data_IF_007946768697
#
_entry.id   IF_007946768697
#
_cell.length_a   1.000
_cell.length_b   1.000
_cell.length_c   1.000
_cell.angle_alpha   90.00
_cell.angle_beta   90.00
_cell.angle_gamma   90.00
#
_symmetry.space_group_name_H-M   'P 1'
#
loop_
_entity.id
_entity.type
_entity.pdbx_description
1 polymer ?
#
# COMPACT_ATOMS: atom_id res chain seq x y z
N UNK A 1 8.79 9.44 41.74
CA UNK A 1 9.00 9.88 40.19
C UNK A 1 7.75 10.88 39.73
N UNK A 2 7.74 11.75 39.40
CA UNK A 2 6.61 12.72 38.71
C UNK A 2 6.00 12.46 37.83
N UNK A 3 4.75 12.84 37.71
CA UNK A 3 4.03 12.53 36.12
C UNK A 3 4.21 13.75 35.68
N UNK A 4 4.63 14.28 34.25
CA UNK A 4 5.01 14.77 33.75
C UNK A 4 4.04 15.53 33.31
N UNK A 5 3.83 16.93 33.65
CA UNK A 5 2.67 17.43 33.40
C UNK A 5 3.11 18.79 32.47
N UNK A 6 2.51 18.97 31.28
CA UNK A 6 2.39 20.44 30.41
C UNK A 6 1.68 21.12 30.57
N UNK A 7 2.03 22.40 30.93
CA UNK A 7 1.09 23.48 31.20
C UNK A 7 1.57 24.75 29.75
N UNK A 8 -0.08 24.91 29.23
CA UNK A 8 -0.06 26.12 28.73
C UNK A 8 -0.73 27.43 29.17
N UNK A 9 0.07 28.59 28.89
CA UNK A 9 -0.99 29.71 29.64
C UNK A 9 -1.33 30.75 28.55
N UNK A 10 -2.27 31.27 28.75
CA UNK A 10 -2.99 32.40 27.70
C UNK A 10 -3.42 33.49 28.89
N UNK A 11 -3.01 34.42 27.97
CA UNK A 11 -3.50 36.20 28.38
C UNK A 11 -5.09 35.49 28.60
N UNK A 12 -5.66 36.29 29.62
CA UNK A 12 -7.31 36.31 29.46
C UNK A 12 -7.51 37.61 29.45
N UNK A 13 -7.81 38.24 28.25
CA UNK A 13 -8.72 38.85 27.54
C UNK A 13 -10.56 38.90 27.78
N UNK A 14 -11.18 40.32 27.54
CA UNK A 14 -12.50 40.15 27.28
C UNK A 14 -13.38 39.49 26.81
N UNK A 15 -12.69 38.66 25.61
CA UNK A 15 -13.36 38.10 24.36
C UNK A 15 -13.52 36.50 25.09
N UNK A 16 -12.37 35.93 25.58
CA UNK A 16 -12.34 34.99 26.28
C UNK A 16 -13.45 34.94 27.78
N UNK A 17 -13.36 36.30 28.78
CA UNK A 17 -14.52 36.35 29.52
C UNK A 17 -15.82 36.13 29.22
N UNK A 18 -16.10 36.60 28.27
CA UNK A 18 -17.60 36.80 27.29
C UNK A 18 -17.85 35.29 26.91
N UNK A 19 -16.83 34.57 26.11
CA UNK A 19 -17.04 33.03 25.68
C UNK A 19 -17.06 32.21 27.13
N UNK A 20 -16.24 32.78 28.06
CA UNK A 20 -17.09 31.48 29.04
C UNK A 20 -18.10 31.51 29.92
N UNK A 21 -18.31 33.27 29.69
CA UNK A 21 -19.44 33.45 30.62
C UNK A 21 -20.69 32.61 30.50
N UNK A 22 -21.21 32.27 29.43
CA UNK A 22 -22.68 31.98 29.23
C UNK A 22 -22.29 29.83 29.81
N UNK A 23 -21.14 29.54 29.95
CA UNK A 23 -21.19 28.16 30.14
C UNK A 23 -20.58 28.29 31.74
N UNK A 24 -20.75 28.98 32.88
CA UNK A 24 -19.97 29.76 33.99
C UNK A 24 -18.58 28.65 33.80
N UNK A 25 -17.79 28.71 33.04
CA UNK A 25 -16.59 28.20 33.06
C UNK A 25 -15.70 29.00 33.83
N UNK A 26 -15.30 28.46 34.90
CA UNK A 26 -13.79 29.21 35.42
C UNK A 26 -12.39 29.02 35.19
N UNK A 27 -11.54 29.71 34.03
CA UNK A 27 -10.21 29.48 33.54
C UNK A 27 -9.68 30.01 33.96
N UNK A 28 -8.33 29.96 34.79
CA UNK A 28 -7.29 30.76 35.16
C UNK A 28 -6.55 31.04 33.80
N UNK A 29 -6.61 31.14 33.24
CA UNK A 29 -5.73 30.94 31.74
C UNK A 29 -4.75 29.50 32.05
N UNK A 30 -4.83 28.51 32.53
CA UNK A 30 -3.75 27.93 32.18
C UNK A 30 -4.38 26.42 32.05
N UNK A 31 -4.07 26.04 31.35
CA UNK A 31 -4.42 24.74 30.57
C UNK A 31 -3.37 23.16 30.97
N UNK A 32 -3.24 22.41 32.02
CA UNK A 32 -2.22 21.59 32.41
C UNK A 32 -2.69 20.44 31.43
N UNK A 33 -1.89 19.55 31.14
CA UNK A 33 -2.16 18.16 30.49
C UNK A 33 -1.09 17.42 30.92
N UNK A 34 -1.56 15.81 31.75
CA UNK A 34 -0.53 14.86 32.23
C UNK A 34 -0.26 14.17 31.24
N UNK A 35 1.13 13.89 30.73
CA UNK A 35 1.59 12.47 29.98
C UNK A 35 0.82 11.01 30.23
N UNK A 36 0.46 10.37 29.58
CA UNK A 36 0.42 8.98 30.36
C UNK A 36 2.40 8.65 30.72
N UNK A 37 2.31 7.92 31.42
CA UNK A 37 2.86 7.18 31.99
C UNK A 37 3.74 6.12 31.07
N UNK A 38 4.51 6.33 30.12
CA UNK A 38 5.12 5.50 29.11
C UNK A 38 6.63 5.11 29.59
N UNK A 39 6.86 3.82 29.81
CA UNK A 39 8.09 3.09 29.92
C UNK A 39 8.64 2.52 28.39
N UNK A 40 9.15 3.69 27.66
CA UNK A 40 9.84 3.80 26.09
C UNK A 40 10.66 2.74 26.10
N UNK A 41 10.49 1.78 25.35
CA UNK A 41 11.29 0.81 24.85
C UNK A 41 12.68 1.30 23.94
N UNK A 42 13.78 0.85 24.70
CA UNK A 42 15.22 1.36 23.90
C UNK A 42 15.61 0.99 22.26
N UNK A 43 16.21 2.16 21.85
CA UNK A 43 16.69 1.94 20.46
C UNK A 43 18.06 1.52 20.67
N UNK A 44 17.78 -0.43 20.97
CA UNK A 44 18.87 -1.43 21.51
C UNK A 44 18.72 -2.31 20.46
N UNK A 45 18.26 -2.13 19.10
CA UNK A 45 18.50 -3.53 17.88
C UNK A 45 17.35 -4.36 18.53
N UNK A 46 16.76 -4.22 19.44
CA UNK A 46 15.99 -5.88 20.09
C UNK A 46 14.30 -5.92 19.46
N UNK A 47 13.84 -4.27 18.54
CA UNK A 47 12.91 -4.61 17.91
C UNK A 47 13.21 -3.69 16.87
N UNK A 48 12.19 -4.04 15.81
CA UNK A 48 12.27 -3.11 14.11
C UNK A 48 11.37 -2.09 14.54
N UNK A 49 9.81 -2.36 14.93
CA UNK A 49 8.40 -1.39 14.66
C UNK A 49 8.09 -1.12 16.21
N UNK A 50 7.49 0.16 16.37
CA UNK A 50 7.06 0.69 17.89
C UNK A 50 5.66 1.24 17.45
N UNK A 51 4.51 0.94 17.99
CA UNK A 51 3.22 1.65 17.68
C UNK A 51 3.25 2.36 18.84
N UNK A 52 2.52 3.70 19.01
CA UNK A 52 1.56 4.72 19.95
C UNK A 52 0.40 5.14 19.33
N UNK A 53 -0.67 4.52 19.64
CA UNK A 53 -1.81 4.58 19.78
C UNK A 53 -2.96 5.47 20.56
N UNK A 54 -4.27 6.08 19.63
CA UNK A 54 -5.06 6.77 20.76
C UNK A 54 -5.62 7.98 19.99
N UNK A 55 -6.91 8.36 20.81
CA UNK A 55 -7.42 9.67 20.42
C UNK A 55 -6.87 10.86 20.09
N UNK A 56 -7.20 12.05 19.16
CA UNK A 56 -6.51 12.80 19.29
C UNK A 56 -6.43 13.77 20.28
N UNK A 57 -5.45 14.34 20.77
CA UNK A 57 -5.03 15.28 22.01
C UNK A 57 -4.32 14.50 23.20
N UNK A 58 -4.04 12.91 22.66
CA UNK A 58 -4.14 12.16 24.05
C UNK A 58 -2.60 11.99 24.26
N UNK A 59 -1.76 12.96 23.77
CA UNK A 59 -0.17 12.89 24.09
C UNK A 59 0.11 12.33 23.11
N UNK A 60 0.20 11.49 21.84
CA UNK A 60 0.84 10.61 21.31
C UNK A 60 2.37 11.50 21.05
N UNK A 61 1.98 12.75 19.98
CA UNK A 61 2.89 13.87 19.89
C UNK A 61 4.06 13.87 20.55
N UNK A 62 3.92 14.47 21.21
CA UNK A 62 4.73 14.43 22.77
C UNK A 62 5.21 13.32 23.53
N UNK A 63 4.97 11.95 23.47
CA UNK A 63 5.57 11.15 23.69
C UNK A 63 6.44 11.17 22.99
N UNK A 64 6.37 10.59 21.22
CA UNK A 64 7.26 10.67 20.50
C UNK A 64 8.36 11.59 20.30
N UNK A 65 8.02 12.74 20.26
CA UNK A 65 8.96 13.80 19.97
C UNK A 65 9.74 13.72 21.23
N UNK A 66 9.18 13.39 22.79
CA UNK A 66 10.24 13.14 24.04
C UNK A 66 11.36 12.04 24.06
N UNK A 67 10.52 11.07 23.24
CA UNK A 67 11.73 9.90 23.46
C UNK A 67 12.23 9.43 22.15
N UNK A 68 11.69 9.39 21.11
CA UNK A 68 12.46 8.99 19.75
C UNK A 68 12.39 10.34 18.82
N UNK A 69 12.25 11.85 19.23
CA UNK A 69 12.32 12.25 18.10
C UNK A 69 11.19 12.49 17.15
N UNK A 70 10.81 13.58 16.17
CA UNK A 70 10.05 13.07 15.07
C UNK A 70 10.73 13.56 13.89
N UNK A 71 10.34 12.32 13.00
CA UNK A 71 11.98 12.69 11.32
C UNK A 71 11.14 13.63 10.82
N UNK A 72 12.16 14.21 10.57
CA UNK A 72 12.19 15.44 9.90
C UNK A 72 11.69 15.39 8.04
N UNK A 73 10.80 16.34 7.45
CA UNK A 73 10.41 15.57 5.78
C UNK A 73 11.71 16.02 5.51
N UNK A 74 11.57 15.06 3.88
CA UNK A 74 12.31 15.67 2.98
C UNK A 74 12.29 16.84 2.41
N UNK A 75 13.64 17.57 1.79
CA UNK A 75 13.17 18.24 0.87
C UNK A 75 13.24 18.13 -0.16
N UNK A 76 12.13 18.78 -1.19
CA UNK A 76 11.21 18.57 -2.49
C UNK A 76 12.26 19.71 -3.60
N UNK A 77 12.62 18.78 -4.85
CA UNK A 77 12.96 19.89 -5.69
C UNK A 77 12.05 19.80 -6.63
N UNK A 78 11.44 21.15 -6.54
CA UNK A 78 9.91 21.31 -7.46
C UNK A 78 9.83 21.06 -8.91
N UNK A 79 11.08 21.15 -9.52
CA UNK A 79 11.16 20.36 -11.18
C UNK A 79 11.56 19.60 -11.47
N UNK A 80 11.77 18.51 -9.90
CA UNK A 80 11.75 16.89 -10.36
C UNK A 80 10.44 15.95 -9.75
N UNK A 81 10.88 14.98 -11.22
CA UNK A 81 9.91 13.80 -10.52
C UNK A 81 10.03 13.24 -8.96
N UNK A 82 9.24 12.58 -8.43
CA UNK A 82 9.68 12.06 -6.71
C UNK A 82 10.17 11.10 -7.13
N UNK A 83 10.60 10.19 -7.96
CA UNK A 83 11.29 9.39 -7.81
C UNK A 83 12.94 9.31 -8.54
N UNK A 84 12.98 10.85 -8.91
CA UNK A 84 14.73 11.35 -9.28
C UNK A 84 15.22 11.78 -7.92
N UNK A 85 14.37 11.15 -6.55
CA UNK A 85 15.30 12.17 -5.55
C UNK A 85 15.75 11.10 -4.54
N UNK A 86 15.31 9.37 -5.07
CA UNK A 86 15.74 8.42 -4.80
C UNK A 86 17.40 7.85 -4.81
N UNK A 87 18.06 8.52 -5.31
CA UNK A 87 19.53 8.30 -5.89
C UNK A 87 19.62 7.79 -7.24
N UNK A 88 19.23 6.06 -7.04
CA UNK A 88 19.04 5.21 -8.29
C UNK A 88 16.92 4.70 -8.21
N UNK A 89 17.05 4.13 -9.94
CA UNK A 89 15.74 3.77 -9.67
C UNK A 89 15.38 2.41 -9.33
N UNK A 90 16.03 1.86 -8.98
CA UNK A 90 15.80 0.43 -8.30
C UNK A 90 15.50 0.90 -6.63
N UNK A 91 16.28 2.15 -6.01
CA UNK A 91 15.91 2.18 -4.71
C UNK A 91 14.54 3.17 -4.62
N UNK A 92 14.48 3.97 -5.78
CA UNK A 92 13.03 4.54 -5.50
C UNK A 92 12.03 3.87 -5.95
N UNK A 93 11.68 2.49 -7.02
CA UNK A 93 11.08 1.51 -6.92
C UNK A 93 10.48 0.26 -5.63
N UNK A 94 11.77 0.23 -4.89
CA UNK A 94 11.86 -0.37 -3.96
C UNK A 94 10.95 0.73 -2.67
N UNK A 95 11.29 1.99 -2.24
CA UNK A 95 10.77 2.42 -1.21
C UNK A 95 9.78 3.24 -1.59
N UNK A 96 8.94 3.19 -2.85
CA UNK A 96 7.77 3.85 -3.09
C UNK A 96 7.27 2.85 -3.07
N UNK A 97 7.14 1.80 -3.76
CA UNK A 97 6.27 0.19 -3.59
C UNK A 97 6.18 0.23 -1.88
N UNK A 98 7.04 0.28 -1.41
CA UNK A 98 7.07 0.25 0.62
C UNK A 98 6.60 0.58 1.15
N UNK A 99 6.19 1.77 0.87
CA UNK A 99 4.80 2.72 1.31
C UNK A 99 3.46 2.65 1.04
N UNK A 100 3.31 2.17 -0.68
CA UNK A 100 2.04 1.11 -1.25
C UNK A 100 1.36 2.63 -2.30
N UNK A 101 2.50 3.54 -2.59
CA UNK A 101 2.55 4.87 -3.68
C UNK A 101 3.01 3.67 -5.02
N UNK A 102 2.26 3.07 -5.23
CA UNK A 102 2.83 1.70 -6.52
C UNK A 102 1.97 2.03 -7.93
N UNK A 103 1.78 3.95 -8.10
CA UNK A 103 1.35 4.45 -9.14
C UNK A 103 2.36 5.04 -10.10
N UNK A 104 2.89 4.54 -11.26
CA UNK A 104 4.26 5.06 -12.05
C UNK A 104 3.82 6.54 -12.44
N UNK A 105 2.65 6.61 -12.93
CA UNK A 105 2.35 7.91 -13.02
C UNK A 105 2.66 8.77 -12.18
N UNK A 106 2.26 8.50 -10.83
CA UNK A 106 2.60 9.74 -9.42
C UNK A 106 3.81 9.71 -9.38
N UNK A 107 4.58 8.42 -9.30
CA UNK A 107 6.42 8.40 -9.54
C UNK A 107 6.81 9.75 -10.62
N UNK A 108 6.25 10.07 -11.56
CA UNK A 108 6.70 10.77 -12.46
C UNK A 108 6.55 12.36 -12.18
N UNK A 109 5.52 12.50 -11.31
CA UNK A 109 5.11 14.42 -10.88
C UNK A 109 6.16 15.13 -10.04
N UNK A 110 5.99 15.67 -10.14
CA UNK A 110 6.69 16.87 -8.50
C UNK A 110 5.64 17.00 -7.20
N UNK A 111 6.41 16.70 -6.56
CA UNK A 111 5.85 16.71 -5.33
C UNK A 111 4.57 17.25 -4.58
N UNK A 112 4.62 18.61 -5.05
CA UNK A 112 3.51 19.45 -4.75
C UNK A 112 2.18 19.13 -5.30
N UNK A 113 2.51 18.57 -6.56
CA UNK A 113 1.11 18.03 -7.71
C UNK A 113 0.11 16.68 -7.02
N UNK A 114 0.93 16.22 -6.08
CA UNK A 114 0.68 15.14 -5.53
C UNK A 114 -0.98 15.16 -4.48
N UNK A 115 -1.15 14.40 -4.37
CA UNK A 115 -3.06 14.04 -3.41
C UNK A 115 -1.99 14.02 -1.96
N UNK A 116 -2.84 15.09 -0.75
CA UNK A 116 -2.18 14.86 0.64
C UNK A 116 -2.02 13.40 0.75
N UNK A 117 -2.75 12.41 0.37
CA UNK A 117 -2.38 10.64 0.61
C UNK A 117 -1.21 10.64 -0.19
N UNK A 118 -0.65 11.07 -1.32
CA UNK A 118 0.34 10.36 -1.74
C UNK A 118 1.66 11.10 -1.56
N UNK A 119 1.52 12.37 -1.34
CA UNK A 119 2.25 13.60 -0.23
C UNK A 119 3.09 12.56 0.96
N UNK A 120 2.25 12.43 1.91
CA UNK A 120 2.72 12.05 2.59
C UNK A 120 3.08 10.12 2.69
N UNK A 121 2.83 9.66 1.95
CA UNK A 121 3.71 8.24 1.28
C UNK A 121 4.91 8.31 1.03
N UNK A 122 5.26 9.78 -0.25
CA UNK A 122 6.40 9.66 -1.08
C UNK A 122 7.06 10.42 0.23
N UNK A 123 6.89 11.17 1.03
CA UNK A 123 7.69 11.54 1.86
C UNK A 123 8.03 10.80 2.88
N UNK A 124 6.99 9.88 3.32
CA UNK A 124 7.77 8.82 4.56
C UNK A 124 8.47 7.50 4.16
N UNK A 125 8.16 7.55 2.37
CA UNK A 125 9.33 6.51 1.66
C UNK A 125 10.84 7.55 1.29
N UNK A 126 10.83 8.76 1.53
CA UNK A 126 11.90 9.63 1.30
C UNK A 126 12.64 9.62 2.94
N UNK A 127 11.99 9.29 3.59
CA UNK A 127 12.87 9.52 5.31
C UNK A 127 12.75 8.64 6.01
N UNK A 128 12.12 6.80 5.42
CA UNK A 128 12.48 5.94 6.41
C UNK A 128 13.64 5.19 6.35
N UNK A 129 13.93 4.67 7.75
CA UNK A 129 15.24 4.39 8.16
C UNK A 129 15.37 3.90 9.25
N UNK A 130 16.32 3.27 9.53
CA UNK A 130 16.39 3.12 11.44
C UNK A 130 16.42 4.17 12.25
N UNK A 131 15.96 3.74 13.55
CA UNK A 131 15.58 4.76 14.81
C UNK A 131 14.96 5.90 13.94
N UNK A 132 14.03 6.03 13.25
CA UNK A 132 13.30 7.05 12.40
C UNK A 132 11.52 7.33 13.40
N UNK A 133 11.26 8.10 13.07
CA UNK A 133 9.75 8.13 14.08
C UNK A 133 8.63 9.11 13.82
N UNK A 134 7.37 8.61 12.81
CA UNK A 134 6.65 9.55 12.04
C UNK A 134 5.53 9.39 12.97
N UNK A 135 4.89 10.86 13.03
CA UNK A 135 3.72 11.73 13.65
C UNK A 135 2.62 11.21 12.57
N UNK A 136 1.09 11.43 13.25
CA UNK A 136 0.01 11.11 12.16
C UNK A 136 -0.08 10.10 11.43
N UNK A 137 0.54 8.42 11.59
CA UNK A 137 0.58 7.79 10.56
C UNK A 137 -0.80 7.66 10.09
N UNK A 138 -0.74 7.38 8.74
CA UNK A 138 -2.22 6.66 8.39
C UNK A 138 -3.01 8.12 8.34
N UNK A 139 -3.19 9.16 8.85
CA UNK A 139 -4.40 10.12 8.83
C UNK A 139 -4.91 10.58 7.73
N UNK A 140 -4.14 10.54 6.91
CA UNK A 140 -4.07 11.50 5.74
C UNK A 140 -5.07 10.48 4.49
N UNK A 141 -5.06 9.13 4.68
CA UNK A 141 -5.50 8.12 3.73
C UNK A 141 -6.49 7.35 4.24
N UNK A 142 -7.82 6.98 3.41
CA UNK A 142 -8.92 6.22 3.71
C UNK A 142 -8.10 4.69 4.51
N UNK A 143 -9.37 4.04 4.87
CA UNK A 143 -9.06 3.02 6.22
C UNK A 143 -7.80 1.95 5.61
N UNK A 144 -9.07 1.50 4.04
CA UNK A 144 -8.14 0.63 3.53
C UNK A 144 -7.01 0.31 2.95
N UNK A 145 -6.87 1.98 2.50
CA UNK A 145 -5.12 1.99 2.29
C UNK A 145 -4.11 1.98 2.96
N UNK A 146 -4.92 2.61 4.21
CA UNK A 146 -4.07 2.51 5.31
C UNK A 146 -3.47 1.60 5.89
N UNK A 147 -4.63 0.74 5.78
CA UNK A 147 -4.28 -1.24 6.25
C UNK A 147 -2.95 -1.52 4.97
N UNK A 148 -3.29 -1.71 3.77
CA UNK A 148 -2.54 -2.09 2.53
C UNK A 148 -1.44 -1.50 2.83
N UNK A 149 -0.86 0.01 2.98
CA UNK A 149 0.30 0.77 3.34
C UNK A 149 0.78 0.05 4.55
N UNK A 150 0.59 -0.22 5.63
CA UNK A 150 0.96 -0.85 6.81
C UNK A 150 1.66 -1.88 6.83
N UNK A 151 1.05 -2.85 5.70
CA UNK A 151 1.50 -4.36 5.35
C UNK A 151 2.27 -4.09 4.33
N UNK A 152 2.85 -3.46 3.51
CA UNK A 152 4.20 -3.21 2.59
C UNK A 152 5.45 -2.97 3.28
N UNK A 153 4.89 -1.45 4.42
CA UNK A 153 5.97 -1.43 4.94
C UNK A 153 6.24 -1.93 5.94
N UNK A 154 5.46 -2.86 6.94
CA UNK A 154 6.17 -3.84 8.08
C UNK A 154 6.98 -4.46 7.12
N UNK A 155 7.09 -5.17 6.17
CA UNK A 155 7.35 -6.13 5.16
C UNK A 155 8.70 -5.45 4.53
N UNK A 156 8.73 -4.33 4.53
CA UNK A 156 9.85 -3.69 3.78
C UNK A 156 11.12 -3.50 4.79
N UNK A 157 10.51 -2.58 6.49
CA UNK A 157 11.04 -2.70 7.49
C UNK A 157 11.90 -3.76 7.84
N UNK A 158 11.33 -5.12 7.79
CA UNK A 158 11.99 -6.19 8.22
C UNK A 158 12.56 -6.82 7.56
N UNK A 159 12.76 -7.02 5.64
CA UNK A 159 12.96 -7.09 4.56
C UNK A 159 14.67 -6.70 4.75
N UNK A 160 14.32 -4.86 4.85
CA UNK A 160 16.16 -4.17 5.08
C UNK A 160 16.74 -3.98 6.28
N UNK A 161 16.21 -4.84 7.93
CA UNK A 161 16.69 -5.63 8.41
C UNK A 161 17.03 -3.84 9.34
N UNK A 162 16.18 -3.00 8.96
CA UNK A 162 15.70 -2.22 9.69
C UNK A 162 15.37 -2.16 11.39
N UNK A 163 15.77 -1.42 12.38
CA UNK A 163 15.83 -1.56 13.62
C UNK A 163 14.64 0.02 13.96
N UNK A 164 14.58 -0.20 15.58
CA UNK A 164 14.12 1.01 16.12
C UNK A 164 12.91 1.99 15.43
N UNK A 165 11.71 1.62 14.37
CA UNK A 165 10.97 2.52 13.55
C UNK A 165 9.91 2.71 14.48
N UNK A 166 9.62 4.03 14.72
CA UNK A 166 8.19 4.27 15.56
C UNK A 166 7.13 5.09 15.04
N UNK A 167 5.71 4.59 15.22
CA UNK A 167 4.69 5.20 14.08
C UNK A 167 3.67 5.65 15.46
N UNK A 168 3.34 7.19 15.24
CA UNK A 168 2.05 7.78 16.26
C UNK A 168 0.95 7.71 15.06
N UNK A 169 -0.42 6.68 15.67
CA UNK A 169 -1.36 6.93 15.06
C UNK A 169 -2.29 7.38 15.56
N UNK A 170 -3.65 7.72 15.65
CA UNK A 170 -4.87 7.69 16.05
C UNK A 170 -6.12 6.71 15.41
N UNK A 171 -5.38 5.61 14.75
CA UNK A 171 -6.21 4.79 14.33
C UNK A 171 -5.37 3.46 14.99
N UNK A 172 -6.17 2.74 15.85
CA UNK A 172 -6.16 0.97 16.20
C UNK A 172 -6.24 0.24 15.23
N UNK A 173 -6.85 0.43 13.83
CA UNK A 173 -6.65 -1.19 13.44
C UNK A 173 -5.55 -1.22 12.74
N UNK A 174 -4.76 -0.10 12.31
CA UNK A 174 -3.46 -0.87 11.69
C UNK A 174 -2.70 -1.42 12.60
N UNK A 175 -2.77 -1.74 13.25
CA UNK A 175 -1.68 -1.95 14.52
C UNK A 175 -1.55 -4.16 13.85
N UNK A 176 -2.46 -4.56 13.30
CA UNK A 176 -3.02 -5.69 13.37
C UNK A 176 -2.31 -6.26 11.51
N UNK A 177 -1.55 -4.25 11.14
CA UNK A 177 -1.43 -4.99 9.88
C UNK A 177 0.13 -4.18 9.52
N UNK A 178 0.49 -3.49 10.30
CA UNK A 178 1.34 -2.79 10.90
C UNK A 178 2.38 -4.30 11.42
N UNK A 179 1.64 -5.27 12.49
CA UNK A 179 2.39 -5.75 13.14
C UNK A 179 3.62 -5.64 13.92
N UNK A 180 3.18 -4.43 14.98
CA UNK A 180 4.26 -3.56 15.66
C UNK A 180 5.47 -4.82 16.94
N UNK A 181 6.49 -4.86 17.07
CA UNK A 181 7.20 -5.48 17.97
C UNK A 181 6.41 -4.90 19.59
N UNK A 182 5.50 -3.66 19.59
CA UNK A 182 5.49 -3.44 21.07
C UNK A 182 4.19 -2.14 20.39
N UNK A 183 2.94 -2.47 21.23
CA UNK A 183 2.29 -1.55 20.98
C UNK A 183 1.74 -0.08 22.21
N UNK A 184 1.90 0.54 22.43
CA UNK A 184 1.14 1.25 23.83
C UNK A 184 0.40 2.37 23.15
N UNK A 185 -0.90 2.32 23.92
CA UNK A 185 -2.45 2.98 23.72
C UNK A 185 -1.64 4.36 24.80
N UNK A 186 -1.97 5.18 24.39
CA UNK A 186 -2.49 6.51 25.73
C UNK A 186 -3.63 7.12 26.20
N UNK A 187 -4.48 6.02 25.33
CA UNK A 187 -5.86 6.22 26.65
C UNK A 187 -6.19 5.51 27.90
N UNK A 188 -5.74 4.18 27.42
CA UNK A 188 -5.17 2.78 28.57
C UNK A 188 -4.13 2.85 29.35
N UNK A 189 -3.15 3.39 28.74
CA UNK A 189 -1.75 3.49 29.56
C UNK A 189 -1.10 2.21 29.60
N UNK A 190 -1.97 1.23 28.39
CA UNK A 190 -1.45 -0.55 28.39
C UNK A 190 -0.48 -0.26 27.36
N UNK A 191 0.71 -1.77 27.33
CA UNK A 191 1.76 -1.50 26.42
C UNK A 191 1.22 -3.28 26.15
N UNK A 192 1.21 -3.14 24.89
CA UNK A 192 1.30 -4.63 24.05
C UNK A 192 2.80 -5.14 23.56
N UNK A 193 2.69 -6.38 23.98
CA UNK A 193 4.28 -6.86 22.91
C UNK A 193 3.49 -7.74 21.62
N UNK A 194 4.71 -8.36 21.15
CA UNK A 194 4.49 -8.86 19.61
C UNK A 194 4.16 -10.12 20.22
N UNK A 195 3.19 -10.50 18.55
CA UNK A 195 2.24 -12.05 18.71
C UNK A 195 1.03 -11.79 19.23
N UNK A 196 0.58 -10.58 20.09
CA UNK A 196 -1.01 -10.66 20.52
C UNK A 196 -1.86 -10.21 18.91
N UNK A 197 -0.90 -9.28 17.87
CA UNK A 197 -1.87 -9.54 16.58
C UNK A 197 -1.63 -10.02 15.66
N UNK A 198 -2.76 -10.81 14.82
CA UNK A 198 -2.64 -11.75 13.98
C UNK A 198 -3.56 -11.16 12.49
N UNK A 199 -2.93 -10.80 11.48
CA UNK A 199 -3.11 -10.55 10.37
C UNK A 199 -4.83 -10.95 10.12
N UNK A 200 -5.81 -9.91 9.94
CA UNK A 200 -6.91 -10.45 9.56
C UNK A 200 -6.90 -11.27 8.17
N UNK A 201 -7.52 -12.27 7.84
CA UNK A 201 -8.59 -12.80 6.63
C UNK A 201 -8.52 -11.43 5.63
N UNK A 202 -8.56 -11.52 4.65
CA UNK A 202 -8.83 -10.56 3.57
C UNK A 202 -9.72 -11.51 2.77
N UNK A 203 -11.11 -11.23 3.12
CA UNK A 203 -12.14 -12.26 2.23
C UNK A 203 -12.18 -10.64 0.87
N UNK A 204 -12.10 -11.53 -0.30
CA UNK A 204 -12.74 -10.35 -1.78
C UNK A 204 -13.85 -11.14 -2.08
N UNK A 205 -14.93 -10.05 -2.61
CA UNK A 205 -16.21 -10.46 -2.82
C UNK A 205 -15.73 -10.33 -4.16
N UNK A 206 -16.08 -11.49 -5.45
CA UNK A 206 -15.84 -11.29 -7.22
C UNK A 206 -17.24 -11.76 -7.66
N UNK A 207 -17.75 -10.13 -8.41
CA UNK A 207 -18.73 -10.29 -9.25
C UNK A 207 -19.00 -10.55 -10.82
N UNK A 208 -19.53 -10.70 -11.54
CA UNK A 208 -19.48 -10.92 -12.81
C UNK A 208 -19.76 -9.28 -13.04
N UNK A 209 -19.08 -8.64 -13.68
CA UNK A 209 -19.41 -6.90 -14.00
C UNK A 209 -19.58 -6.44 -15.83
N UNK A 210 -19.93 -5.48 -15.45
CA UNK A 210 -19.91 -4.36 -17.21
C UNK A 210 -18.72 -4.38 -17.53
N UNK A 211 -18.52 -4.13 -18.82
CA UNK A 211 -17.26 -3.54 -19.58
C UNK A 211 -17.13 -2.10 -18.82
N UNK A 212 -18.37 -1.44 -18.57
CA UNK A 212 -17.87 -0.42 -18.26
C UNK A 212 -16.97 0.59 -16.85
N UNK A 213 -16.78 -0.72 -16.12
CA UNK A 213 -16.06 -0.68 -15.07
C UNK A 213 -14.28 -0.49 -15.07
N UNK A 214 -14.14 -1.08 -16.73
CA UNK A 214 -12.86 -0.43 -17.35
C UNK A 214 -12.54 1.18 -17.14
N UNK A 215 -13.54 1.52 -17.35
CA UNK A 215 -13.17 3.29 -17.36
C UNK A 215 -12.20 3.83 -16.22
N UNK A 216 -12.78 3.11 -14.71
CA UNK A 216 -12.24 3.28 -13.41
C UNK A 216 -10.70 3.00 -13.30
N UNK A 217 -10.33 1.47 -13.96
CA UNK A 217 -9.14 0.62 -13.80
C UNK A 217 -8.14 1.03 -15.33
N UNK A 218 -8.65 1.74 -15.94
CA UNK A 218 -7.66 1.67 -17.73
C UNK A 218 -6.38 2.59 -17.37
N UNK A 219 -6.53 4.01 -16.40
CA UNK A 219 -5.13 4.39 -16.12
C UNK A 219 -4.64 4.25 -15.07
N UNK A 220 -5.08 2.98 -14.85
CA UNK A 220 -3.67 2.20 -13.54
C UNK A 220 -3.10 1.20 -14.48
N UNK A 221 -3.31 0.75 -15.83
CA UNK A 221 -3.18 0.19 -16.86
C UNK A 221 -1.93 0.28 -17.61
N UNK A 222 -0.32 -0.69 -17.94
CA UNK A 222 0.63 0.13 -18.30
C UNK A 222 0.30 -0.31 -20.38
N UNK A 223 -0.84 -0.58 -20.81
CA UNK A 223 -0.81 -0.72 -22.36
C UNK A 223 -2.12 -0.26 -22.38
N UNK A 224 -2.59 -0.19 -23.98
CA UNK A 224 -3.93 0.64 -24.88
C UNK A 224 -5.05 0.52 -23.72
N UNK A 225 -5.85 1.64 -23.77
CA UNK A 225 -7.16 2.40 -23.21
C UNK A 225 -8.21 1.13 -23.71
N UNK A 226 -8.26 0.96 -24.53
CA UNK A 226 -9.31 -0.19 -25.42
C UNK A 226 -9.62 -1.69 -24.82
N UNK A 227 -10.78 -1.82 -24.46
CA UNK A 227 -11.06 -3.00 -24.15
C UNK A 227 -11.85 -3.66 -24.77
N UNK A 228 -11.70 -5.26 -25.38
CA UNK A 228 -12.46 -5.82 -26.13
C UNK A 228 -13.89 -6.02 -25.80
N UNK A 229 -15.06 -5.94 -26.64
CA UNK A 229 -16.12 -5.62 -26.59
C UNK A 229 -16.96 -7.60 -25.96
N UNK A 230 -15.72 -8.39 -26.74
CA UNK A 230 -16.22 -9.87 -25.89
C UNK A 230 -15.60 -10.45 -24.82
N UNK A 231 -15.35 -9.50 -24.18
CA UNK A 231 -14.52 -10.07 -22.48
C UNK A 231 -15.65 -10.24 -21.51
N UNK A 232 -14.98 -11.24 -21.29
CA UNK A 232 -15.52 -11.75 -20.21
C UNK A 232 -15.19 -10.83 -18.88
N UNK A 233 -15.94 -9.73 -18.01
CA UNK A 233 -15.33 -8.83 -16.64
C UNK A 233 -15.80 -9.86 -15.57
N UNK A 234 -14.81 -9.16 -14.29
CA UNK A 234 -14.79 -9.44 -13.01
C UNK A 234 -14.41 -8.33 -12.57
N UNK A 235 -15.36 -7.74 -11.56
CA UNK A 235 -15.17 -7.22 -10.40
C UNK A 235 -14.68 -7.46 -9.04
N UNK A 236 -13.58 -7.23 -8.11
CA UNK A 236 -13.62 -7.50 -7.02
C UNK A 236 -13.66 -6.49 -5.95
N UNK A 237 -14.33 -6.87 -4.90
CA UNK A 237 -14.63 -5.56 -3.91
C UNK A 237 -14.22 -6.58 -2.78
N UNK A 238 -13.40 -5.36 -1.60
CA UNK A 238 -12.67 -5.52 -0.57
C UNK A 238 -13.61 -4.79 1.14
N UNK A 239 -14.15 -5.25 1.80
CA UNK A 239 -14.95 -4.47 2.68
C UNK A 239 -15.99 -3.25 2.04
N UNK A 240 -16.50 -3.80 0.36
CA UNK A 240 -17.41 -3.10 -0.12
C UNK A 240 -16.88 -2.02 -0.96
N UNK A 241 -16.20 -1.87 -0.87
CA UNK A 241 -14.98 -1.04 -1.54
C UNK A 241 -14.33 -1.65 -3.04
N UNK A 242 -14.37 -0.78 -4.05
CA UNK A 242 -13.76 -1.58 -5.49
C UNK A 242 -12.43 -1.46 -5.79
N UNK A 243 -11.51 -2.91 -5.50
CA UNK A 243 -10.07 -2.73 -5.64
C UNK A 243 -9.40 -3.56 -6.58
N UNK A 244 -9.87 -4.37 -7.27
CA UNK A 244 -9.58 -4.85 -8.45
C UNK A 244 -10.30 -5.11 -9.74
N UNK A 245 -9.57 -4.87 -10.77
CA UNK A 245 -10.89 -5.88 -12.06
C UNK A 245 -10.06 -7.03 -12.59
N UNK A 246 -10.90 -7.98 -13.23
CA UNK A 246 -9.93 -8.63 -13.97
C UNK A 246 -10.77 -9.19 -14.96
N UNK A 247 -10.20 -9.37 -16.62
CA UNK A 247 -11.18 -9.99 -17.82
C UNK A 247 -10.27 -10.82 -18.57
N UNK A 248 -11.16 -12.24 -19.03
CA UNK A 248 -10.69 -12.86 -20.20
C UNK A 248 -11.52 -12.94 -21.11
N UNK A 249 -10.94 -13.33 -21.99
CA UNK A 249 -11.18 -13.41 -23.47
C UNK A 249 -11.44 -14.99 -23.94
N UNK A 250 -12.28 -15.37 -25.00
CA UNK A 250 -11.71 -16.59 -25.63
C UNK A 250 -10.65 -16.33 -26.77
N UNK A 251 -10.21 -17.22 -26.63
CA UNK A 251 -8.62 -17.66 -27.58
C UNK A 251 -8.94 -18.66 -28.59
N UNK A 252 -9.69 -18.56 -29.90
CA UNK A 252 -9.80 -19.24 -30.57
C UNK A 252 -8.58 -19.49 -31.36
N UNK A 253 -7.79 -20.48 -31.13
CA UNK A 253 -6.73 -21.61 -31.77
C UNK A 253 -6.73 -22.50 -32.27
N UNK A 254 -6.69 -23.23 -33.44
CA UNK A 254 -6.74 -24.25 -34.45
C UNK A 254 -5.85 -25.78 -33.87
N UNK A 255 -5.42 -25.34 -32.72
CA UNK A 255 -4.84 -26.80 -31.99
C UNK A 255 -5.38 -27.26 -30.31
N UNK A 256 -6.32 -25.67 -30.33
CA UNK A 256 -6.85 -25.97 -28.52
C UNK A 256 -8.24 -25.54 -28.53
N UNK A 257 -9.08 -26.70 -29.08
CA UNK A 257 -10.65 -26.36 -28.41
C UNK A 257 -10.71 -25.82 -26.83
N UNK A 258 -12.05 -24.90 -27.26
CA UNK A 258 -12.16 -24.56 -25.93
C UNK A 258 -11.19 -23.41 -25.08
N UNK A 259 -10.34 -23.00 -25.78
CA UNK A 259 -9.09 -22.31 -25.25
C UNK A 259 -9.80 -20.78 -25.03
N UNK A 260 -9.38 -20.31 -23.70
CA UNK A 260 -9.47 -18.99 -23.25
C UNK A 260 -7.87 -18.98 -22.88
N UNK A 261 -7.85 -17.06 -22.23
CA UNK A 261 -7.18 -16.21 -21.54
C UNK A 261 -7.69 -15.66 -21.27
N UNK A 262 -6.55 -15.10 -20.04
CA UNK A 262 -6.64 -13.75 -19.58
C UNK A 262 -6.06 -12.74 -20.31
N UNK A 263 -6.43 -11.48 -20.54
CA UNK A 263 -6.41 -10.49 -20.78
C UNK A 263 -6.11 -9.33 -20.22
N UNK A 264 -6.98 -9.05 -18.86
CA UNK A 264 -6.07 -7.62 -18.26
C UNK A 264 -6.64 -8.36 -16.73
N UNK A 265 -5.52 -8.17 -15.66
CA UNK A 265 -5.59 -8.17 -14.33
C UNK A 265 -5.00 -6.94 -13.69
N UNK A 266 -6.14 -5.77 -13.01
CA UNK A 266 -5.13 -4.60 -12.26
C UNK A 266 -5.75 -4.84 -10.98
N UNK A 267 -4.86 -4.64 -10.01
CA UNK A 267 -5.69 -4.07 -8.89
C UNK A 267 -5.24 -2.39 -8.33
N UNK A 268 -5.92 -1.90 -8.19
CA UNK A 268 -5.84 -0.22 -7.53
C UNK A 268 -4.08 -0.15 -6.91
N UNK A 269 -3.53 1.05 -7.70
CA UNK A 269 -2.68 0.99 -6.90
C UNK A 269 -2.44 1.01 -5.13
N UNK A 270 -3.22 1.15 -4.58
CA UNK A 270 -3.30 1.14 -2.84
C UNK A 270 -3.17 0.02 -2.43
N UNK A 271 -4.10 -0.69 -3.41
CA UNK A 271 -4.12 -1.96 -2.65
C UNK A 271 -3.68 -3.37 -2.96
N UNK A 272 -2.19 -3.06 -4.08
CA UNK A 272 -1.46 -3.77 -4.11
C UNK A 272 -0.56 -4.11 -2.88
N UNK A 273 0.17 -5.39 -3.66
CA UNK A 273 1.31 -6.02 -2.75
C UNK A 273 0.38 -7.24 -1.65
N UNK A 274 -0.51 -6.88 -1.48
CA UNK A 274 -1.58 -7.58 -0.41
C UNK A 274 -1.63 -9.23 -0.97
N UNK A 275 -1.42 -9.58 -2.38
CA UNK A 275 -1.81 -10.34 -3.19
C UNK A 275 -3.03 -10.65 -3.74
N UNK A 276 -3.88 -9.80 -3.88
CA UNK A 276 -5.27 -9.37 -4.24
C UNK A 276 -5.02 -10.27 -6.00
N UNK A 277 -4.49 -9.38 -6.68
CA UNK A 277 -4.28 -9.29 -8.45
C UNK A 277 -3.87 -11.19 -8.52
N UNK A 278 -3.01 -12.10 -7.51
CA UNK A 278 -2.71 -13.28 -8.46
C UNK A 278 -3.86 -14.67 -7.64
N UNK A 279 -4.68 -14.20 -6.60
CA UNK A 279 -5.60 -14.68 -6.32
C UNK A 279 -6.98 -14.57 -7.10
N UNK A 280 -7.29 -13.16 -7.93
CA UNK A 280 -8.20 -12.88 -8.30
C UNK A 280 -8.36 -13.77 -10.10
N UNK A 281 -6.48 -13.44 -10.03
CA UNK A 281 -6.75 -14.20 -11.37
C UNK A 281 -6.86 -15.85 -11.36
N UNK A 282 -6.28 -16.39 -10.34
CA UNK A 282 -6.61 -17.81 -10.13
C UNK A 282 -8.26 -18.17 -10.12
N UNK A 283 -9.11 -17.34 -9.00
CA UNK A 283 -10.15 -17.24 -9.32
C UNK A 283 -11.04 -17.22 -11.03
N UNK A 284 -10.45 -16.63 -11.69
CA UNK A 284 -11.24 -16.66 -12.68
C UNK A 284 -10.78 -17.42 -13.43
N UNK A 285 -8.98 -17.65 -13.49
CA UNK A 285 -8.93 -19.10 -13.97
C UNK A 285 -9.83 -20.42 -13.84
N UNK A 286 -9.86 -20.51 -12.77
CA UNK A 286 -10.27 -21.74 -11.68
C UNK A 286 -12.50 -21.22 -12.20
N UNK A 287 -13.09 -20.96 -12.37
CA UNK A 287 -14.04 -20.31 -12.45
C UNK A 287 -14.30 -20.55 -14.44
N UNK A 288 -13.60 -20.79 -15.26
CA UNK A 288 -13.20 -20.95 -16.22
C UNK A 288 -12.72 -22.42 -16.40
N UNK A 289 -11.89 -22.96 -15.83
CA UNK A 289 -11.97 -24.31 -15.89
C UNK A 289 -13.12 -24.87 -15.81
N UNK A 290 -13.69 -24.69 -14.54
CA UNK A 290 -15.24 -25.52 -13.99
C UNK A 290 -15.92 -25.40 -15.07
N UNK A 291 -15.82 -24.19 -15.96
CA UNK A 291 -16.95 -24.37 -17.40
C UNK A 291 -16.48 -25.38 -18.40
N UNK A 292 -15.41 -26.19 -18.21
CA UNK A 292 -14.84 -27.15 -18.84
C UNK A 292 -13.91 -26.37 -20.42
N UNK A 293 -13.54 -25.46 -20.13
CA UNK A 293 -12.54 -24.40 -20.49
C UNK A 293 -10.89 -24.67 -20.56
N UNK A 294 -10.21 -24.22 -21.51
CA UNK A 294 -8.85 -24.58 -20.79
C UNK A 294 -8.30 -23.38 -21.03
N UNK A 295 -7.45 -22.66 -19.80
CA UNK A 295 -7.64 -21.53 -19.65
C UNK A 295 -5.78 -20.65 -19.80
N UNK A 296 -5.35 -20.22 -20.21
CA UNK A 296 -4.04 -19.31 -20.16
C UNK A 296 -3.80 -18.47 -19.85
N UNK A 297 -2.63 -17.78 -19.21
CA UNK A 297 -1.62 -16.41 -19.10
C UNK A 297 -0.92 -16.39 -19.83
N UNK A 298 -0.60 -15.39 -19.99
CA UNK A 298 0.93 -14.93 -20.40
C UNK A 298 0.80 -13.34 -19.70
N UNK A 299 1.78 -12.73 -19.08
CA UNK A 299 2.56 -12.09 -18.05
C UNK A 299 3.92 -11.42 -18.63
N UNK A 300 4.31 -10.28 -18.42
CA UNK A 300 5.37 -9.70 -18.16
C UNK A 300 5.80 -9.17 -17.12
N UNK A 301 4.91 -9.20 -15.94
CA UNK A 301 5.25 -8.88 -14.61
C UNK A 301 5.78 -9.92 -13.64
N UNK A 302 7.03 -9.64 -13.54
CA UNK A 302 8.24 -10.77 -12.51
C UNK A 302 7.18 -11.14 -11.82
N UNK A 303 6.38 -10.21 -10.90
CA UNK A 303 5.61 -11.04 -9.42
C UNK A 303 4.26 -11.93 -9.45
N UNK A 304 3.96 -12.07 -10.78
CA UNK A 304 2.76 -12.60 -11.14
C UNK A 304 3.75 -14.15 -11.80
N UNK A 305 4.22 -13.91 -12.62
CA UNK A 305 5.11 -14.74 -13.44
C UNK A 305 5.85 -15.89 -12.49
N UNK A 306 6.62 -15.11 -11.42
CA UNK A 306 6.96 -16.04 -10.66
C UNK A 306 6.41 -16.56 -9.76
N UNK A 307 4.78 -16.13 -9.43
CA UNK A 307 4.08 -16.97 -8.81
C UNK A 307 3.51 -17.69 -9.28
N UNK A 308 3.45 -17.59 -11.02
CA UNK A 308 2.46 -19.22 -11.07
C UNK A 308 3.54 -20.30 -10.96
N UNK A 309 4.98 -19.93 -11.82
CA UNK A 309 6.04 -20.98 -11.71
C UNK A 309 6.22 -21.74 -10.75
N UNK A 310 6.05 -21.30 -9.20
CA UNK A 310 5.88 -21.62 -8.11
C UNK A 310 4.56 -22.43 -8.19
N UNK A 311 3.49 -22.39 -8.59
CA UNK A 311 2.10 -22.94 -8.09
C UNK A 311 1.88 -24.00 -8.73
N UNK A 312 1.39 -24.71 -8.00
CA UNK A 312 0.32 -26.25 -8.37
C UNK A 312 -0.54 -26.29 -9.40
N UNK A 313 -1.16 -24.74 -9.73
CA UNK A 313 -2.10 -24.71 -10.27
C UNK A 313 -1.55 -24.49 -11.27
N UNK A 314 -0.70 -23.87 -12.07
CA UNK A 314 -0.34 -23.25 -13.37
C UNK A 314 1.27 -24.29 -14.09
N UNK A 315 0.84 -24.26 -14.50
CA UNK A 315 1.62 -25.46 -15.98
C UNK A 315 2.05 -24.56 -17.37
N UNK A 316 3.83 -24.66 -16.87
CA UNK A 316 4.19 -23.80 -17.88
C UNK A 316 4.11 -24.44 -19.29
N UNK A 317 3.68 -23.24 -20.54
CA UNK A 317 3.80 -23.69 -21.21
C UNK A 317 4.95 -23.67 -22.33
N UNK A 318 4.93 -24.05 -23.53
CA UNK A 318 6.29 -24.24 -24.93
C UNK A 318 6.57 -23.07 -24.75
N UNK A 319 6.20 -21.62 -24.83
CA UNK A 319 6.46 -20.64 -24.83
C UNK A 319 6.78 -19.48 -23.53
N UNK A 320 7.06 -20.68 -22.28
CA UNK A 320 7.26 -19.77 -21.08
C UNK A 320 8.82 -19.12 -20.74
N UNK A 321 9.30 -18.58 -20.17
CA UNK A 321 10.42 -17.99 -20.58
C UNK A 321 10.92 -17.15 -21.51
N UNK A 322 10.60 -17.62 -22.44
CA UNK A 322 11.11 -16.96 -23.95
C UNK A 322 11.23 -15.34 -23.52
N UNK A 323 12.17 -14.71 -24.31
CA UNK A 323 12.49 -13.64 -24.84
C UNK A 323 11.79 -13.07 -25.89
N UNK A 324 11.54 -11.93 -26.63
CA UNK A 324 11.15 -12.30 -27.50
C UNK A 324 11.94 -10.92 -28.45
N UNK A 325 12.96 -11.47 -29.31
CA UNK A 325 13.99 -10.39 -30.23
C UNK A 325 12.97 -9.76 -30.96
N UNK A 326 13.31 -8.28 -30.93
CA UNK A 326 12.24 -7.41 -31.45
C UNK A 326 12.86 -7.17 -33.06
N UNK A 327 12.21 -7.42 -33.69
CA UNK A 327 12.56 -7.57 -35.41
C UNK A 327 12.05 -6.39 -35.86
N UNK A 328 12.71 -5.11 -35.75
CA UNK A 328 12.21 -3.78 -36.20
C UNK A 328 11.11 -3.32 -37.09
N UNK A 329 9.62 -4.18 -37.30
CA UNK A 329 8.89 -3.78 -37.86
C UNK A 329 7.62 -3.75 -36.88
N UNK A 330 7.55 -2.25 -36.35
CA UNK A 330 6.17 -1.87 -35.05
C UNK A 330 6.02 -0.62 -34.86
N UNK A 331 4.86 -0.03 -34.62
CA UNK A 331 4.70 1.37 -34.80
C UNK A 331 4.89 2.08 -33.44
N UNK A 332 5.95 1.82 -32.56
CA UNK A 332 6.15 2.58 -31.06
C UNK A 332 7.21 2.99 -31.31
N UNK A 333 7.21 4.34 -30.39
CA UNK A 333 8.45 5.28 -30.68
C UNK A 333 9.09 4.91 -29.55
N UNK A 334 10.15 5.15 -30.13
CA UNK A 334 12.01 5.02 -29.51
C UNK A 334 11.77 4.65 -27.81
N UNK A 335 10.98 5.08 -26.80
CA UNK A 335 11.43 4.87 -26.22
C UNK A 335 10.02 3.59 -25.65
N UNK A 336 9.27 3.55 -26.01
CA UNK A 336 8.35 2.37 -25.95
C UNK A 336 9.56 0.97 -26.37
N UNK A 337 10.21 1.14 -27.62
CA UNK A 337 11.05 0.14 -27.99
C UNK A 337 12.41 -0.17 -27.36
N UNK A 338 12.66 0.76 -26.46
CA UNK A 338 13.86 0.14 -25.15
C UNK A 338 13.60 -0.26 -24.29
N UNK A 339 12.04 0.05 -23.45
CA UNK A 339 11.48 -0.54 -22.17
C UNK A 339 10.85 -1.85 -22.80
N UNK A 340 11.15 -2.95 -24.08
CA UNK A 340 10.24 -3.94 -24.23
C UNK A 340 12.00 -5.13 -25.20
N UNK A 341 12.87 -4.83 -25.36
CA UNK A 341 13.84 -5.28 -25.90
C UNK A 341 14.09 -6.04 -24.57
N UNK A 342 14.35 -7.89 -24.70
CA UNK A 342 15.22 -8.38 -23.47
C UNK A 342 13.84 -9.14 -22.53
N UNK A 343 12.55 -8.45 -22.10
CA UNK A 343 11.87 -8.63 -21.35
C UNK A 343 11.22 -10.44 -21.87
N UNK A 344 11.72 -11.02 -20.20
CA UNK A 344 11.17 -12.17 -20.35
C UNK A 344 9.94 -12.60 -20.00
N UNK A 345 8.54 -13.16 -20.68
CA UNK A 345 7.43 -13.62 -20.71
C UNK A 345 7.48 -14.93 -20.01
N UNK A 346 6.05 -14.93 -19.25
CA UNK A 346 5.63 -15.97 -18.24
C UNK A 346 4.65 -16.11 -19.28
N UNK A 347 4.57 -17.90 -19.53
CA UNK A 347 3.25 -17.94 -20.19
C UNK A 347 3.05 -19.42 -19.73
N UNK A 348 1.75 -19.47 -19.09
CA UNK A 348 1.09 -20.70 -18.13
C UNK A 348 0.09 -20.80 -18.89
N UNK A 349 -0.51 -22.31 -18.81
CA UNK A 349 -1.85 -22.79 -18.63
C UNK A 349 -2.71 -23.01 -17.20
N UNK A 350 -3.45 -22.35 -16.65
CA UNK A 350 -3.88 -23.20 -15.46
C UNK A 350 -4.38 -24.70 -15.17
N UNK A 351 -4.05 -25.13 -14.43
CA UNK A 351 -4.86 -26.86 -14.35
C UNK A 351 -5.99 -26.84 -13.48
N UNK A 352 -6.03 -25.80 -12.50
CA UNK A 352 -7.31 -25.85 -11.50
C UNK A 352 -6.28 -26.86 -9.98
N UNK A 353 -6.73 -25.92 -8.77
CA UNK A 353 -7.32 -26.73 -7.67
C UNK A 353 -7.82 -28.58 -7.88
N UNK A 354 -7.31 -29.32 -7.45
CA UNK A 354 -8.05 -30.95 -8.09
C UNK A 354 -9.46 -30.81 -6.98
#
# INVERSE_FOLDING_TARGET
>A
MSKDTLSSTVVIDDVLIAACSPFDYSFDGTSTFTLPRFNAPKRDGSWSIGLIVGPSGSGKTQLLKRHYGVTQPKEWLSDRAIASHFGDSQNAIERLTAVGLNSVPSWCKPFHVLSNGEQFRASLAASIGSDTAFDEFSSVVDRTVAKSASHALQRYIRQSAMTGVVFASCHRDIAEWLLPDWTFDTLTGEMSSRGSLQRPRIAIDVDRCSRAWWETFRHHHYLTGQMNAAAECYLATWEGETVAFSCCLSMPIGTVKNAWREHRTVVLPDYQGLGIGVRLSDYVAQKNVDRGRRYFSKTAHPRMGAYRTRSPLWKPTSKNGLSREFNGKGVYNGLHKTLRVGKQCFSHEYVGAG
#
